data_IF_937070451373
#
_entry.id   IF_937070451373
#
_cell.length_a   1.000
_cell.length_b   1.000
_cell.length_c   1.000
_cell.angle_alpha   90.00
_cell.angle_beta   90.00
_cell.angle_gamma   90.00
#
_symmetry.space_group_name_H-M   'P 1'
#
loop_
_entity.id
_entity.type
_entity.pdbx_description
1 polymer ?
#
# COMPACT_ATOMS: atom_id res chain seq x y z
N UNK A 1 -17.85 -1.58 12.93
CA UNK A 1 -16.52 -2.05 12.04
C UNK A 1 -16.09 -3.68 12.85
N UNK A 2 -16.12 -4.63 11.88
CA UNK A 2 -15.53 -5.74 11.92
C UNK A 2 -14.46 -6.05 12.13
N UNK A 3 -14.00 -6.59 13.27
CA UNK A 3 -12.28 -6.75 13.08
C UNK A 3 -11.77 -7.41 11.89
N UNK A 4 -10.54 -7.19 11.60
CA UNK A 4 -9.99 -8.07 10.58
C UNK A 4 -9.38 -9.35 11.06
N UNK A 5 -9.85 -10.24 10.73
CA UNK A 5 -9.78 -11.91 10.52
C UNK A 5 -7.95 -12.16 10.69
N UNK A 6 -7.51 -11.31 9.52
CA UNK A 6 -6.19 -12.03 9.49
C UNK A 6 -4.76 -11.08 10.57
N UNK A 7 -3.95 -12.14 10.91
CA UNK A 7 -3.09 -11.93 11.86
C UNK A 7 -2.44 -10.13 11.43
N UNK A 8 -1.85 -9.63 12.57
CA UNK A 8 -1.22 -8.52 12.13
C UNK A 8 0.24 -9.11 11.48
N UNK A 9 0.73 -8.17 10.71
CA UNK A 9 2.20 -8.21 9.62
C UNK A 9 3.00 -7.26 10.90
N UNK A 10 4.10 -7.95 11.19
CA UNK A 10 5.14 -7.48 11.86
C UNK A 10 5.97 -6.31 10.46
N UNK A 11 6.15 -4.94 10.70
CA UNK A 11 6.49 -4.26 9.81
C UNK A 11 8.02 -4.68 9.32
N UNK A 12 8.79 -5.19 9.72
CA UNK A 12 9.93 -6.26 8.75
C UNK A 12 9.78 -7.06 7.94
N UNK A 13 8.31 -7.83 8.07
CA UNK A 13 7.84 -8.82 7.45
C UNK A 13 7.51 -8.12 5.76
N UNK A 14 6.69 -7.14 6.18
CA UNK A 14 5.88 -6.12 5.50
C UNK A 14 6.89 -5.64 4.43
N UNK A 15 8.17 -5.18 4.83
CA UNK A 15 9.45 -4.97 3.79
C UNK A 15 10.32 -5.60 3.37
N UNK A 16 10.34 -7.26 3.74
CA UNK A 16 10.43 -8.05 2.84
C UNK A 16 9.86 -8.61 2.18
N UNK A 17 8.53 -8.66 2.76
CA UNK A 17 7.85 -9.29 0.98
C UNK A 17 7.35 -7.94 -0.06
N UNK A 18 7.33 -6.80 0.27
CA UNK A 18 6.98 -5.26 -0.47
C UNK A 18 7.75 -5.14 -1.54
N UNK A 19 9.69 -5.41 -0.58
CA UNK A 19 10.23 -5.51 -1.75
C UNK A 19 10.32 -6.27 -2.80
N UNK A 20 9.76 -7.65 -2.74
CA UNK A 20 9.61 -8.70 -3.71
C UNK A 20 8.63 -8.53 -4.72
N UNK A 21 7.68 -7.74 -4.50
CA UNK A 21 6.25 -7.53 -4.84
C UNK A 21 5.84 -7.06 -6.23
N UNK A 22 5.57 -7.55 -7.08
CA UNK A 22 5.22 -7.03 -8.45
C UNK A 22 4.12 -6.12 -8.36
N UNK A 23 3.13 -5.63 -7.40
CA UNK A 23 2.24 -4.98 -6.97
C UNK A 23 2.48 -4.00 -5.65
N UNK A 24 2.50 -2.58 -5.53
CA UNK A 24 2.41 -2.22 -4.25
C UNK A 24 1.58 -2.61 -3.33
N UNK A 25 1.85 -2.38 -1.95
CA UNK A 25 0.71 -2.22 -0.75
C UNK A 25 1.36 -1.49 0.18
N UNK A 26 -0.16 -1.01 1.01
CA UNK A 26 -0.31 -0.39 1.99
C UNK A 26 0.15 -1.21 3.03
N UNK A 27 1.12 -0.20 3.91
CA UNK A 27 1.26 -0.76 5.75
C UNK A 27 0.46 0.51 6.65
N UNK A 28 -0.75 -0.63 7.27
CA UNK A 28 -1.74 0.29 8.10
C UNK A 28 -2.18 -0.58 9.11
N UNK A 29 -1.19 -0.09 10.43
CA UNK A 29 -1.40 -0.65 11.56
C UNK A 29 -1.81 -2.01 11.87
N UNK A 30 -0.61 -2.42 11.02
CA UNK A 30 -0.30 -3.64 10.93
C UNK A 30 -1.15 -4.78 10.01
N UNK A 31 -1.99 -4.15 9.23
CA UNK A 31 -2.93 -4.75 7.99
C UNK A 31 -2.11 -4.48 6.54
N UNK A 32 -1.84 -5.04 5.85
CA UNK A 32 -1.45 -4.87 4.25
C UNK A 32 -2.55 -4.75 3.53
N UNK A 33 -2.26 -3.96 2.55
CA UNK A 33 -3.89 -3.37 1.73
C UNK A 33 -3.50 -3.37 0.80
N UNK A 34 -4.04 -3.55 -0.65
CA UNK A 34 -4.08 -4.09 -1.14
C UNK A 34 -3.76 -2.38 -2.11
N UNK A 35 -2.97 -1.68 -2.77
CA UNK A 35 -2.59 0.10 -2.63
C UNK A 35 -3.80 -0.28 -4.58
N UNK A 36 -4.32 0.65 -4.41
CA UNK A 36 -5.30 1.18 -6.01
C UNK A 36 -3.97 1.67 -6.70
N UNK A 37 -4.26 1.18 -8.08
CA UNK A 37 -2.96 1.57 -9.12
C UNK A 37 -3.11 3.19 -9.68
N UNK A 38 -2.09 3.74 -9.94
CA UNK A 38 -2.31 5.32 -10.66
C UNK A 38 -2.33 4.97 -11.59
N UNK A 39 -3.67 5.71 -11.75
CA UNK A 39 -3.74 6.04 -13.59
C UNK A 39 -3.15 7.23 -13.81
N UNK A 40 -2.75 7.32 -15.64
CA UNK A 40 -2.43 8.80 -16.11
C UNK A 40 -2.46 9.69 -15.41
N UNK A 41 -3.95 9.97 -15.91
CA UNK A 41 -4.85 11.31 -15.00
C UNK A 41 -4.41 11.41 -13.72
N UNK A 42 -4.36 10.58 -12.62
CA UNK A 42 -4.27 10.67 -11.39
C UNK A 42 -2.84 11.44 -11.17
N UNK A 43 -1.75 10.62 -12.15
CA UNK A 43 -0.20 10.98 -12.01
C UNK A 43 -0.36 12.64 -12.36
N UNK A 44 -1.31 12.94 -13.18
CA UNK A 44 -0.76 14.59 -13.82
C UNK A 44 -1.81 15.47 -13.01
N UNK A 45 -2.78 14.92 -12.33
CA UNK A 45 -3.29 15.75 -11.00
C UNK A 45 -2.06 15.57 -9.80
N UNK A 46 -1.84 15.01 -9.31
CA UNK A 46 -0.95 14.94 -8.40
C UNK A 46 0.16 15.33 -8.59
N UNK A 47 1.03 15.55 -9.55
CA UNK A 47 2.29 15.95 -10.71
C UNK A 47 2.14 17.69 -9.94
N UNK A 48 0.94 18.04 -10.85
CA UNK A 48 0.45 19.79 -10.60
C UNK A 48 0.65 20.09 -8.90
N UNK A 49 0.22 19.32 -7.99
CA UNK A 49 0.12 19.46 -6.94
C UNK A 49 1.86 19.59 -6.11
N UNK A 50 2.78 18.51 -6.43
CA UNK A 50 3.97 18.47 -6.03
C UNK A 50 5.01 19.02 -6.45
N UNK A 51 5.21 19.41 -7.68
CA UNK A 51 6.17 19.32 -8.33
C UNK A 51 6.53 21.39 -8.45
#
# INVERSE_FOLDING_TARGET
>A
MIANPYPKTPPQDYLTQERQAECKSEYIDGDVVAMTGASRQHNLIAGNIFA
#
